data_IF_430638481250
#
_entry.id   IF_430638481250
#
_cell.length_a   1.000
_cell.length_b   1.000
_cell.length_c   1.000
_cell.angle_alpha   90.00
_cell.angle_beta   90.00
_cell.angle_gamma   90.00
#
_symmetry.space_group_name_H-M   'P 1'
#
loop_
_entity.id
_entity.type
_entity.pdbx_description
1 polymer ?
#
# COMPACT_ATOMS: atom_id res chain seq x y z
N UNK A 1 -27.94 12.54 -8.17
CA UNK A 1 -27.84 12.97 -6.46
C UNK A 1 -28.34 11.45 -6.25
N UNK A 2 -26.69 11.07 -5.61
CA UNK A 2 -26.52 10.21 -4.55
C UNK A 2 -24.59 10.05 -4.25
N UNK A 3 -24.60 10.88 -3.35
CA UNK A 3 -23.18 10.84 -2.37
C UNK A 3 -22.85 9.79 -1.60
N UNK A 4 -22.11 8.35 -1.81
CA UNK A 4 -22.38 7.58 -0.80
C UNK A 4 -21.32 7.82 0.03
N UNK A 5 -20.65 8.56 0.27
CA UNK A 5 -19.62 8.84 1.42
C UNK A 5 -20.03 9.82 2.72
N UNK A 6 -21.37 9.96 2.46
CA UNK A 6 -21.91 10.63 3.97
C UNK A 6 -22.34 9.37 4.99
N UNK A 7 -21.49 8.82 5.37
CA UNK A 7 -21.82 8.49 6.71
C UNK A 7 -20.55 8.20 7.56
N UNK A 8 -20.37 8.51 8.79
CA UNK A 8 -19.73 8.31 9.47
C UNK A 8 -17.78 8.99 10.14
N UNK A 9 -17.49 9.97 9.94
CA UNK A 9 -16.58 10.46 11.33
C UNK A 9 -16.34 11.35 11.47
N UNK A 10 -16.88 12.37 12.51
CA UNK A 10 -16.36 13.73 12.84
C UNK A 10 -14.97 14.11 13.04
N UNK A 11 -14.12 14.23 11.79
CA UNK A 11 -12.92 14.97 11.62
C UNK A 11 -12.75 15.90 12.37
N UNK A 12 -12.79 15.67 14.15
CA UNK A 12 -12.03 17.14 14.21
C UNK A 12 -11.44 18.44 13.90
N UNK A 13 -12.00 19.77 13.33
CA UNK A 13 -11.42 20.26 12.13
C UNK A 13 -10.02 21.06 12.45
N UNK A 14 -9.33 21.16 13.43
CA UNK A 14 -8.73 21.18 14.31
C UNK A 14 -7.06 20.73 14.08
N UNK A 15 -7.11 20.16 12.82
CA UNK A 15 -5.51 19.44 12.54
C UNK A 15 -5.16 19.32 10.99
N UNK A 16 -5.25 20.45 10.55
CA UNK A 16 -5.43 20.53 9.22
C UNK A 16 -4.65 21.71 8.41
N UNK A 17 -2.83 22.11 8.86
CA UNK A 17 -2.21 22.46 8.56
C UNK A 17 -1.83 23.12 7.65
N UNK A 18 -2.34 21.83 6.30
CA UNK A 18 -2.57 22.09 4.98
C UNK A 18 -3.48 22.85 4.01
N UNK A 19 -3.12 23.82 3.54
CA UNK A 19 -4.26 23.91 2.53
C UNK A 19 -3.80 23.53 1.21
N UNK A 20 -4.98 22.85 0.85
CA UNK A 20 -5.10 21.93 -0.26
C UNK A 20 -5.25 23.00 -1.76
N UNK A 21 -5.11 23.49 -2.55
CA UNK A 21 -5.28 23.95 -4.29
C UNK A 21 -5.23 22.87 -5.42
N UNK A 22 -6.25 23.52 -5.73
CA UNK A 22 -6.44 22.51 -7.38
C UNK A 22 -6.06 23.95 -8.49
N UNK A 23 -5.08 22.71 -8.69
CA UNK A 23 -4.34 23.67 -10.06
C UNK A 23 -5.25 23.68 -11.33
N UNK A 24 -5.21 24.53 -12.43
CA UNK A 24 -5.59 24.54 -13.58
C UNK A 24 -5.05 23.55 -14.48
N UNK A 25 -3.70 23.24 -13.93
CA UNK A 25 -3.29 21.67 -14.47
C UNK A 25 -3.19 20.63 -14.37
N UNK A 26 -4.48 20.38 -13.47
CA UNK A 26 -4.53 19.00 -12.96
C UNK A 26 -3.89 18.88 -11.72
N UNK A 27 -2.77 19.46 -11.10
CA UNK A 27 -1.91 19.59 -10.12
C UNK A 27 -2.43 20.23 -8.95
N UNK A 28 -2.09 19.57 -7.97
CA UNK A 28 -1.92 19.64 -6.35
C UNK A 28 -1.39 20.32 -5.59
N UNK A 29 -1.12 21.14 -4.97
CA UNK A 29 -0.46 22.57 -3.96
C UNK A 29 -1.18 22.35 -2.83
N UNK A 30 -0.55 22.04 -2.24
CA UNK A 30 -0.20 22.28 -0.34
C UNK A 30 0.21 23.08 0.16
N UNK A 31 -0.06 24.11 1.20
CA UNK A 31 0.59 25.04 1.25
C UNK A 31 0.02 25.04 2.70
N UNK A 32 0.70 25.69 3.83
CA UNK A 32 0.54 26.36 5.20
C UNK A 32 -0.60 27.31 5.28
N UNK A 33 -0.89 27.77 6.65
CA UNK A 33 -2.15 28.26 6.43
C UNK A 33 -1.52 29.89 6.35
N UNK A 34 -0.65 29.83 6.83
CA UNK A 34 -0.13 31.61 6.07
C UNK A 34 0.72 32.07 4.75
N UNK A 35 0.82 30.72 3.75
CA UNK A 35 0.46 30.45 2.38
C UNK A 35 1.98 29.89 2.35
N UNK A 36 2.80 29.68 3.02
CA UNK A 36 3.97 29.22 2.42
C UNK A 36 3.82 27.59 1.87
N UNK A 37 4.32 27.57 0.57
CA UNK A 37 4.42 26.02 -0.12
C UNK A 37 5.48 25.02 0.18
N UNK A 38 4.84 23.80 0.58
CA UNK A 38 5.06 22.52 1.37
C UNK A 38 5.58 21.97 0.04
N UNK A 39 4.34 21.73 -0.79
CA UNK A 39 3.98 20.56 -2.09
C UNK A 39 3.85 21.43 -3.27
N UNK A 40 4.19 21.37 -4.21
CA UNK A 40 3.63 21.99 -5.83
C UNK A 40 3.73 20.94 -6.79
N UNK A 41 2.59 21.03 -8.25
CA UNK A 41 2.85 20.26 -8.86
C UNK A 41 2.81 19.02 -8.81
N UNK A 42 1.80 18.07 -7.43
CA UNK A 42 1.54 17.00 -7.30
C UNK A 42 0.35 16.38 -8.22
N UNK A 43 0.89 15.29 -8.50
CA UNK A 43 -0.25 14.66 -9.76
C UNK A 43 -1.32 13.92 -8.79
N UNK A 44 -1.29 13.60 -7.99
CA UNK A 44 -2.69 13.00 -6.63
C UNK A 44 -2.94 13.96 -5.52
N UNK A 45 -3.68 13.69 -5.17
CA UNK A 45 -4.56 14.53 -3.69
C UNK A 45 -3.83 13.40 -2.78
N UNK A 46 -3.66 14.44 -1.77
CA UNK A 46 -2.47 13.74 -0.38
C UNK A 46 -4.49 13.09 0.31
N UNK A 47 -4.41 11.91 0.78
CA UNK A 47 -5.21 11.53 1.74
C UNK A 47 -4.75 11.11 2.66
N UNK A 48 -5.04 11.99 3.85
CA UNK A 48 -3.97 11.23 5.29
C UNK A 48 -5.23 10.05 5.85
N UNK A 49 -4.82 9.35 6.50
CA UNK A 49 -4.88 7.89 7.02
C UNK A 49 -4.22 8.30 8.59
N UNK A 50 -4.88 8.30 9.37
CA UNK A 50 -4.45 8.37 10.93
C UNK A 50 -3.04 9.52 10.98
N UNK A 51 -3.25 10.35 9.93
CA UNK A 51 -2.21 11.38 10.09
C UNK A 51 -1.00 11.27 9.27
N UNK A 52 -1.04 9.87 8.84
CA UNK A 52 0.02 9.77 7.45
C UNK A 52 -1.08 9.91 6.14
N UNK A 53 0.32 10.07 4.65
CA UNK A 53 -0.48 10.02 3.40
C UNK A 53 0.63 9.65 2.90
N UNK A 54 0.05 9.06 1.78
CA UNK A 54 1.27 8.38 0.68
C UNK A 54 1.19 9.89 -0.34
N UNK A 55 2.88 10.11 -0.85
CA UNK A 55 3.20 10.91 -1.78
C UNK A 55 3.76 10.36 -2.91
N UNK A 56 3.50 11.11 -4.00
CA UNK A 56 4.31 10.62 -5.60
C UNK A 56 5.06 11.82 -5.69
N UNK A 57 6.26 11.62 -5.74
CA UNK A 57 7.28 12.44 -6.53
C UNK A 57 7.86 11.93 -7.66
N UNK A 58 8.30 12.69 -8.63
CA UNK A 58 8.84 11.87 -9.90
C UNK A 58 9.23 10.83 -10.21
N UNK A 59 7.44 9.80 -10.06
CA UNK A 59 7.80 8.86 -9.77
C UNK A 59 8.11 7.59 -8.72
N UNK A 60 8.56 8.19 -7.85
CA UNK A 60 8.64 7.32 -6.63
C UNK A 60 7.94 8.27 -5.43
N UNK A 61 7.67 6.88 -4.75
CA UNK A 61 6.03 6.75 -3.51
C UNK A 61 7.20 7.27 -1.81
N UNK A 62 6.80 7.95 -1.02
CA UNK A 62 7.34 8.30 0.31
C UNK A 62 6.03 8.32 1.24
N UNK A 63 6.20 8.89 2.37
CA UNK A 63 5.08 8.87 3.59
C UNK A 63 5.64 10.30 4.11
N UNK A 64 4.12 10.91 4.37
CA UNK A 64 4.40 12.60 4.81
C UNK A 64 3.14 12.37 5.98
N UNK A 65 3.37 13.55 6.94
CA UNK A 65 2.92 13.66 8.21
C UNK A 65 1.38 14.97 7.82
N UNK A 66 0.77 15.17 8.59
CA UNK A 66 -0.05 15.99 8.54
C UNK A 66 0.09 17.84 8.01
N UNK A 67 1.60 17.90 8.57
CA UNK A 67 2.31 19.15 8.40
C UNK A 67 3.33 19.28 7.12
N UNK A 68 2.72 18.15 6.56
CA UNK A 68 3.46 18.40 5.26
C UNK A 68 5.39 17.75 5.42
N UNK A 69 5.43 16.99 6.52
CA UNK A 69 7.25 16.43 6.59
C UNK A 69 7.22 15.30 5.89
N UNK A 70 8.25 15.00 5.05
CA UNK A 70 8.70 13.36 5.51
C UNK A 70 8.97 12.62 6.25
N UNK A 71 8.48 11.66 6.69
CA UNK A 71 8.40 10.57 6.83
C UNK A 71 9.18 9.47 6.76
N UNK A 72 9.32 9.50 5.51
CA UNK A 72 9.76 8.19 4.51
C UNK A 72 10.09 9.07 3.25
N UNK A 73 11.13 9.51 2.72
CA UNK A 73 11.24 10.07 1.85
C UNK A 73 11.45 9.07 0.14
N UNK A 74 10.62 9.83 -0.85
CA UNK A 74 10.26 9.57 -2.14
C UNK A 74 11.16 8.47 -2.89
N UNK A 75 11.48 7.42 -2.54
CA UNK A 75 12.34 6.29 -2.94
C UNK A 75 11.92 5.37 -2.95
N UNK A 76 10.73 4.72 -2.95
CA UNK A 76 9.66 3.35 -3.15
C UNK A 76 9.49 3.66 -4.56
N UNK A 77 9.32 2.78 -5.32
CA UNK A 77 8.32 2.42 -6.54
C UNK A 77 6.83 2.28 -6.43
N UNK A 78 6.37 1.98 -5.26
CA UNK A 78 5.10 2.37 -4.90
C UNK A 78 4.86 2.30 -3.54
N UNK A 79 4.18 2.69 -2.84
CA UNK A 79 3.65 2.28 -0.68
C UNK A 79 1.98 2.31 -1.65
N UNK A 80 1.24 1.40 -0.68
CA UNK A 80 -0.07 1.24 -0.89
C UNK A 80 -0.65 1.38 0.73
N UNK A 81 -1.96 1.54 0.13
CA UNK A 81 -2.52 2.63 2.16
C UNK A 81 -2.44 1.32 2.67
N UNK A 82 -2.76 2.22 3.95
CA UNK A 82 -2.98 1.45 5.54
C UNK A 82 -3.66 0.43 5.21
N UNK A 83 -3.69 -0.73 5.71
CA UNK A 83 -4.63 -1.72 6.19
C UNK A 83 -4.31 -2.48 7.12
N UNK A 84 -4.90 -2.95 8.40
CA UNK A 84 -4.86 -3.66 9.75
C UNK A 84 -3.30 -2.92 10.10
N UNK A 85 -3.36 -1.69 10.50
CA UNK A 85 -1.72 -0.99 10.43
C UNK A 85 -0.76 -1.20 9.81
N UNK A 86 -0.78 -1.68 8.60
CA UNK A 86 0.44 -2.29 7.81
C UNK A 86 -0.01 -1.08 6.22
N UNK A 87 1.42 -0.96 5.87
CA UNK A 87 1.25 -0.55 3.88
C UNK A 87 2.57 -1.16 3.74
N UNK A 88 2.19 -1.56 2.38
CA UNK A 88 2.90 -2.67 1.46
C UNK A 88 4.23 -1.43 0.83
N UNK A 89 5.54 -1.73 0.88
CA UNK A 89 6.07 -0.95 -0.33
C UNK A 89 6.66 -1.74 -1.64
N UNK A 90 7.55 -0.86 -2.64
CA UNK A 90 7.36 -2.16 -3.63
C UNK A 90 8.69 -1.42 -3.78
N UNK A 91 10.18 -2.05 -4.05
CA UNK A 91 11.08 -2.00 -4.91
C UNK A 91 11.78 -2.77 -6.09
N UNK A 92 11.31 -2.01 -7.66
CA UNK A 92 11.40 -2.23 -8.37
C UNK A 92 13.47 -2.82 -8.83
N UNK A 93 13.23 -3.82 -8.49
CA UNK A 93 15.05 -4.43 -9.25
C UNK A 93 15.30 -5.00 -10.67
N UNK A 94 16.11 -3.93 -11.31
CA UNK A 94 15.89 -4.10 -13.19
C UNK A 94 16.79 -5.49 -13.65
N UNK A 95 17.53 -6.04 -12.21
CA UNK A 95 18.26 -7.13 -12.51
C UNK A 95 17.36 -8.02 -11.54
N UNK A 96 16.51 -8.44 -10.99
CA UNK A 96 15.77 -8.98 -10.11
C UNK A 96 14.63 -8.83 -10.03
N UNK A 97 13.72 -9.67 -9.57
CA UNK A 97 12.27 -10.21 -8.92
C UNK A 97 12.19 -8.50 -8.42
N UNK A 98 10.93 -7.90 -8.54
CA UNK A 98 10.87 -7.04 -7.59
C UNK A 98 10.85 -7.34 -5.65
N UNK A 99 10.52 -6.49 -5.05
CA UNK A 99 10.50 -6.89 -3.85
C UNK A 99 9.74 -5.97 -2.74
N UNK A 100 8.96 -6.64 -1.84
CA UNK A 100 7.99 -6.27 -1.14
C UNK A 100 8.56 -5.75 0.20
N UNK A 101 8.23 -5.20 0.67
CA UNK A 101 8.33 -4.92 2.37
C UNK A 101 7.24 -4.30 2.89
N UNK A 102 7.39 -4.21 4.37
CA UNK A 102 6.37 -3.24 5.14
C UNK A 102 6.20 -2.39 5.73
N UNK A 103 6.01 -1.29 6.04
CA UNK A 103 5.35 -0.34 6.83
C UNK A 103 4.83 -0.76 7.95
N UNK A 104 5.30 -0.56 9.16
CA UNK A 104 3.60 -0.67 10.31
C UNK A 104 3.16 1.00 10.43
N UNK A 105 2.20 1.03 11.48
CA UNK A 105 1.17 2.19 11.47
C UNK A 105 2.47 3.64 12.32
N UNK A 106 3.45 3.15 12.57
CA UNK A 106 4.55 4.43 13.20
C UNK A 106 5.58 4.50 12.18
N UNK A 107 5.26 4.35 10.53
CA UNK A 107 6.27 3.90 9.51
C UNK A 107 7.73 3.39 9.37
N UNK A 108 7.95 2.34 10.62
CA UNK A 108 8.79 1.84 11.11
C UNK A 108 8.64 0.48 9.97
N UNK A 109 10.22 -0.10 9.13
CA UNK A 109 9.96 -1.20 8.43
C UNK A 109 9.54 -2.11 9.20
N UNK A 110 8.72 -3.08 8.83
CA UNK A 110 8.12 -4.18 9.98
C UNK A 110 8.22 -5.31 9.78
N UNK A 111 8.22 -5.47 7.90
CA UNK A 111 9.03 -6.67 7.60
C UNK A 111 9.69 -5.77 6.37
N UNK A 112 11.26 -6.13 6.00
CA UNK A 112 12.17 -6.02 5.64
C UNK A 112 11.83 -6.77 4.14
N UNK A 113 11.86 -6.06 2.56
CA UNK A 113 11.94 -6.35 1.51
C UNK A 113 12.65 -7.26 1.08
N UNK A 114 11.11 -8.16 1.13
CA UNK A 114 12.09 -9.87 -0.04
C UNK A 114 11.25 -10.07 -1.19
N UNK A 115 11.78 -10.73 -2.24
CA UNK A 115 11.58 -10.79 -3.32
C UNK A 115 9.92 -11.58 -3.73
N UNK A 116 9.40 -11.14 -4.34
CA UNK A 116 8.03 -11.84 -4.29
C UNK A 116 7.97 -11.37 -6.00
N UNK A 117 6.68 -11.61 -6.67
CA UNK A 117 6.25 -12.03 -7.87
C UNK A 117 4.77 -11.26 -8.25
N UNK A 118 4.78 -10.14 -7.84
CA UNK A 118 3.72 -9.26 -8.06
C UNK A 118 2.81 -8.58 -8.92
N UNK A 119 2.69 -9.59 -10.21
CA UNK A 119 2.08 -9.69 -11.37
C UNK A 119 1.51 -7.81 -11.45
N UNK A 120 2.49 -7.05 -11.13
CA UNK A 120 2.08 -5.43 -11.63
C UNK A 120 1.87 -5.20 -12.91
N UNK A 121 1.96 -6.07 -14.27
CA UNK A 121 1.57 -5.67 -15.21
C UNK A 121 0.30 -6.44 -15.99
N UNK A 122 0.05 -7.26 -15.19
CA UNK A 122 -1.56 -8.08 -15.33
C UNK A 122 -2.71 -7.66 -15.20
N UNK A 123 -2.89 -6.05 -15.14
CA UNK A 123 -4.42 -5.28 -15.12
C UNK A 123 -4.84 -5.37 -14.33
N UNK A 124 -4.26 -6.47 -13.30
CA UNK A 124 -5.44 -6.49 -12.08
C UNK A 124 -4.52 -6.14 -10.88
N UNK A 125 -5.40 -4.96 -9.92
CA UNK A 125 -4.59 -4.73 -8.83
C UNK A 125 -4.49 -5.92 -7.62
N UNK A 126 -3.20 -6.90 -7.74
CA UNK A 126 -3.16 -7.50 -6.93
C UNK A 126 -3.31 -6.75 -5.51
N UNK A 127 -3.81 -7.73 -4.23
CA UNK A 127 -3.70 -6.84 -2.79
C UNK A 127 -3.32 -7.22 -2.13
N UNK A 128 -1.77 -6.94 -1.94
CA UNK A 128 -0.81 -7.52 -1.04
C UNK A 128 -1.25 -7.04 0.29
N UNK A 129 -1.95 -6.66 0.76
CA UNK A 129 -2.05 -5.34 1.75
C UNK A 129 -2.37 -6.73 3.01
N UNK A 130 -2.40 -6.66 4.10
CA UNK A 130 -2.81 -7.89 5.53
C UNK A 130 -4.28 -7.10 5.41
N UNK A 131 -4.85 -8.47 5.76
CA UNK A 131 -6.35 -8.54 5.93
C UNK A 131 -6.42 -9.54 7.40
N UNK A 132 -6.87 -9.19 8.26
CA UNK A 132 -6.82 -9.81 9.85
C UNK A 132 -5.82 -10.44 9.88
N UNK A 133 -4.77 -9.94 9.36
CA UNK A 133 -3.75 -9.80 10.05
C UNK A 133 -2.64 -10.99 8.93
N UNK A 134 -2.94 -11.19 7.78
CA UNK A 134 -2.41 -12.05 6.87
C UNK A 134 -2.49 -11.46 5.59
N UNK A 135 -1.29 -11.23 5.14
CA UNK A 135 -0.96 -10.82 3.15
C UNK A 135 -0.99 -12.17 3.04
N UNK A 136 -1.22 -12.22 1.50
CA UNK A 136 -0.86 -13.08 0.60
C UNK A 136 0.44 -13.21 0.17
N UNK A 137 1.38 -14.00 -0.58
CA UNK A 137 2.38 -14.28 -0.58
C UNK A 137 2.85 -14.74 -2.39
N UNK A 138 3.61 -14.23 -3.26
CA UNK A 138 3.40 -14.83 -4.65
C UNK A 138 4.98 -15.31 -4.61
N UNK A 139 5.56 -16.39 -4.17
CA UNK A 139 7.25 -16.74 -4.56
C UNK A 139 7.61 -16.70 -5.93
N UNK A 140 8.34 -15.84 -6.48
CA UNK A 140 8.65 -15.18 -7.81
C UNK A 140 9.21 -16.79 -8.34
N UNK A 141 10.35 -17.57 -7.87
CA UNK A 141 10.97 -18.67 -8.71
C UNK A 141 10.18 -20.34 -8.79
N UNK A 142 8.75 -20.45 -8.13
CA UNK A 142 7.62 -21.20 -8.18
C UNK A 142 6.39 -20.68 -8.38
N UNK A 143 6.39 -19.68 -8.96
CA UNK A 143 5.43 -18.97 -9.47
C UNK A 143 3.72 -18.92 -8.19
N UNK A 144 4.36 -19.87 -7.15
CA UNK A 144 3.60 -20.77 -5.74
C UNK A 144 2.69 -19.23 -4.99
N UNK A 145 1.57 -19.67 -4.62
CA UNK A 145 1.03 -18.91 -3.23
C UNK A 145 1.51 -19.48 -2.28
N UNK A 146 1.53 -18.77 -1.17
CA UNK A 146 1.22 -18.86 0.35
C UNK A 146 0.95 -17.75 1.14
N UNK A 147 0.96 -17.61 2.62
CA UNK A 147 0.35 -16.51 3.14
C UNK A 147 1.22 -16.20 4.37
N UNK A 148 1.27 -14.99 4.94
CA UNK A 148 2.56 -14.54 5.87
C UNK A 148 1.30 -13.80 6.79
N UNK A 149 2.14 -14.06 8.31
CA UNK A 149 1.75 -12.94 9.15
C UNK A 149 2.55 -11.96 8.96
N UNK A 150 2.15 -10.89 9.84
CA UNK A 150 2.71 -9.53 10.15
C UNK A 150 3.78 -9.61 10.89
N UNK A 151 4.99 -10.68 11.24
CA UNK A 151 6.00 -10.61 11.18
C UNK A 151 6.71 -11.23 9.74
N UNK A 152 6.25 -11.22 8.67
CA UNK A 152 6.78 -12.02 7.63
C UNK A 152 7.06 -13.25 7.42
N UNK A 153 6.74 -13.61 8.42
CA UNK A 153 6.89 -15.69 8.46
C UNK A 153 5.22 -16.23 8.17
N UNK A 154 6.00 -17.45 7.06
CA UNK A 154 4.88 -17.95 6.73
C UNK A 154 3.78 -18.91 7.86
N UNK A 155 2.50 -18.71 7.34
CA UNK A 155 1.87 -19.53 8.21
C UNK A 155 0.87 -20.09 7.69
N UNK A 156 1.22 -20.14 5.88
CA UNK A 156 1.30 -21.27 4.67
C UNK A 156 2.41 -21.12 3.74
N UNK A 157 3.21 -22.03 3.57
CA UNK A 157 4.14 -22.09 2.61
C UNK A 157 3.53 -22.03 1.18
N UNK A 158 4.25 -21.43 0.30
CA UNK A 158 3.77 -21.29 -0.82
C UNK A 158 3.90 -22.33 -1.87
N UNK A 159 2.43 -22.99 -1.72
CA UNK A 159 2.33 -24.39 -1.77
C UNK A 159 1.10 -24.18 -2.99
N UNK A 160 0.37 -23.30 -3.17
CA UNK A 160 -0.91 -22.90 -4.06
C UNK A 160 -0.64 -22.69 -5.47
N UNK A 161 -1.18 -22.94 -6.62
CA UNK A 161 -0.78 -22.46 -7.91
C UNK A 161 -1.90 -21.20 -8.10
N UNK A 162 -2.82 -20.99 -7.33
CA UNK A 162 -3.54 -20.01 -7.76
C UNK A 162 -3.94 -19.11 -5.63
N UNK A 163 -4.34 -17.94 -5.88
CA UNK A 163 -4.81 -17.62 -4.47
C UNK A 163 -5.22 -15.75 -4.75
N UNK A 164 -6.38 -15.93 -4.00
CA UNK A 164 -6.72 -14.13 -3.52
C UNK A 164 -6.60 -14.01 -1.85
N UNK A 165 -6.77 -12.44 -1.94
CA UNK A 165 -6.40 -11.85 -0.72
C UNK A 165 -7.67 -12.80 0.39
N UNK A 166 -7.32 -12.27 1.90
CA UNK A 166 -8.45 -13.14 2.41
C UNK A 166 -9.64 -11.93 2.78
N UNK A 167 -10.45 -12.87 2.73
CA UNK A 167 -11.65 -11.79 2.78
C UNK A 167 -12.48 -11.52 4.20
N UNK A 168 -12.59 -11.64 5.21
CA UNK A 168 -13.09 -12.16 6.21
C UNK A 168 -12.00 -13.47 6.72
N UNK A 169 -12.47 -14.22 7.38
CA UNK A 169 -11.92 -15.79 7.81
C UNK A 169 -11.75 -16.68 6.74
N UNK A 170 -11.54 -16.28 4.79
CA UNK A 170 -11.41 -17.05 4.47
C UNK A 170 -10.59 -16.26 3.26
N UNK A 171 -9.59 -16.78 2.41
CA UNK A 171 -8.85 -16.87 1.16
C UNK A 171 -9.39 -18.06 0.19
N UNK A 172 -9.68 -17.83 -0.84
CA UNK A 172 -10.02 -19.15 -1.92
C UNK A 172 -8.39 -19.39 -2.86
N UNK A 173 -8.31 -20.77 -2.80
CA UNK A 173 -6.99 -21.02 -3.27
C UNK A 173 -7.65 -21.81 -4.16
N UNK A 174 -6.56 -22.15 -5.18
CA UNK A 174 -6.43 -23.75 -6.03
C UNK A 174 -5.21 -24.77 -5.82
N UNK A 175 -5.46 -25.55 -5.65
CA UNK A 175 -4.49 -26.80 -5.37
C UNK A 175 -4.60 -27.88 -6.20
N UNK A 176 -3.63 -27.93 -7.01
CA UNK A 176 -3.96 -28.89 -8.48
C UNK A 176 -3.26 -30.44 -8.08
N UNK A 177 -3.07 -30.75 -6.37
CA UNK A 177 -2.86 -31.90 -5.93
C UNK A 177 -4.10 -32.32 -6.05
N UNK A 178 -5.27 -32.35 -5.08
CA UNK A 178 -6.39 -32.53 -4.90
C UNK A 178 -7.50 -32.91 -6.06
N UNK A 179 -6.76 -33.00 -7.25
CA UNK A 179 -7.47 -33.21 -8.63
C UNK A 179 -7.03 -34.69 -8.87
N UNK A 180 -6.22 -35.00 -8.59
CA UNK A 180 -5.48 -36.65 -8.85
C UNK A 180 -6.42 -37.58 -7.35
N UNK A 181 -7.35 -37.67 -7.12
CA UNK A 181 -7.86 -38.59 -6.42
C UNK A 181 -9.47 -38.70 -7.19
N UNK A 182 -9.42 -39.69 -8.33
CA UNK A 182 -10.47 -40.18 -8.98
C UNK A 182 -9.98 -40.41 -10.09
#
# INVERSE_FOLDING_TARGET
MYNPFANGSNTQIDDIKLIQVHNTDYTYTYKTQDGNIIFSNLEQQLFFIEGIATIAKAGKYGLVNKSGEYIVEPIYDYISEFHDDMCAFFIQDITSFVKIGYFNNKSEVAIEPIPADLQLNSGYSYDYNFYNGIAMYRQPKTYKYGFIDKSGKFIIEPIYTWAEPFKGNLAPVTDISINQVN
#
